data_IF_292571545009
#
_entry.id   IF_292571545009
#
_cell.length_a   1.000
_cell.length_b   1.000
_cell.length_c   1.000
_cell.angle_alpha   90.00
_cell.angle_beta   90.00
_cell.angle_gamma   90.00
#
_symmetry.space_group_name_H-M   'P 1'
#
loop_
_entity.id
_entity.type
_entity.pdbx_description
1 polymer ?
#
# COMPACT_ATOMS: atom_id res chain seq x y z
N UNK A 1 -29.25 -17.44 11.90
CA UNK A 1 -27.45 -17.25 12.83
C UNK A 1 -26.90 -16.19 11.99
N UNK A 2 -26.51 -15.28 13.32
CA UNK A 2 -25.72 -14.44 12.96
C UNK A 2 -24.34 -14.62 12.92
N UNK A 3 -23.72 -14.08 11.80
CA UNK A 3 -22.51 -14.05 11.56
C UNK A 3 -21.40 -13.44 12.53
N UNK A 4 -20.88 -13.81 13.26
CA UNK A 4 -19.47 -13.20 14.42
C UNK A 4 -18.40 -13.40 13.93
N UNK A 5 -18.22 -12.01 13.61
CA UNK A 5 -16.79 -11.80 13.58
C UNK A 5 -15.40 -11.66 14.38
N UNK A 6 -14.99 -13.26 14.41
CA UNK A 6 -13.21 -12.76 15.20
C UNK A 6 -12.14 -12.98 14.89
N UNK A 7 -11.96 -11.56 15.54
CA UNK A 7 -10.50 -11.57 15.57
C UNK A 7 -9.30 -11.69 16.61
N UNK A 8 -7.56 -11.80 15.95
CA UNK A 8 -7.30 -12.20 16.70
C UNK A 8 -5.60 -11.29 17.33
N UNK A 9 -5.28 -11.01 17.93
CA UNK A 9 -4.19 -10.60 18.36
C UNK A 9 -2.89 -11.20 18.85
N UNK A 10 -1.75 -11.63 18.28
CA UNK A 10 -0.53 -12.05 18.80
C UNK A 10 0.82 -11.32 18.88
N UNK A 11 1.90 -11.34 19.59
CA UNK A 11 2.55 -10.70 19.93
C UNK A 11 4.07 -12.03 18.87
N UNK A 12 4.27 -11.30 17.76
CA UNK A 12 5.47 -12.61 17.22
C UNK A 12 7.14 -11.94 17.70
N UNK A 13 7.98 -13.09 18.14
CA UNK A 13 8.75 -12.86 18.47
C UNK A 13 9.87 -13.36 17.50
N UNK A 14 10.18 -13.12 16.09
CA UNK A 14 10.67 -13.72 15.16
C UNK A 14 12.38 -14.19 15.34
N UNK A 15 12.67 -15.13 14.82
CA UNK A 15 14.45 -15.27 14.63
C UNK A 15 15.04 -14.60 13.78
N UNK A 16 16.13 -14.49 13.71
CA UNK A 16 17.12 -12.99 12.52
C UNK A 16 16.26 -13.40 11.58
N UNK A 17 16.58 -14.73 10.63
CA UNK A 17 16.40 -15.35 9.81
C UNK A 17 15.08 -15.01 9.23
N UNK A 18 13.65 -14.95 10.34
CA UNK A 18 12.78 -14.42 9.96
C UNK A 18 12.23 -13.29 9.94
N UNK A 19 13.02 -12.53 11.17
CA UNK A 19 13.08 -10.94 10.44
C UNK A 19 13.75 -10.32 9.39
N UNK A 20 14.80 -10.85 8.86
CA UNK A 20 15.25 -10.88 7.67
C UNK A 20 14.19 -10.66 6.69
N UNK A 21 13.49 -11.92 6.29
CA UNK A 21 12.40 -12.28 5.56
C UNK A 21 11.25 -11.39 5.44
N UNK A 22 10.66 -11.22 6.67
CA UNK A 22 9.55 -10.60 6.89
C UNK A 22 10.43 -8.88 6.58
N UNK A 23 11.58 -8.22 6.82
CA UNK A 23 11.90 -7.00 5.75
C UNK A 23 11.93 -7.27 4.86
N UNK A 24 12.35 -8.25 4.24
CA UNK A 24 12.81 -8.50 2.17
C UNK A 24 10.73 -8.17 2.08
N UNK A 25 10.18 -8.99 2.39
CA UNK A 25 8.80 -9.06 2.14
C UNK A 25 8.25 -7.62 2.21
N UNK A 26 7.89 -7.05 3.42
CA UNK A 26 7.25 -6.04 3.61
C UNK A 26 7.85 -4.73 3.31
N UNK A 27 9.17 -4.71 2.93
CA UNK A 27 9.81 -3.60 2.99
C UNK A 27 9.53 -3.21 1.38
N UNK A 28 9.79 -4.00 0.48
CA UNK A 28 9.23 -3.94 -0.86
C UNK A 28 7.77 -3.82 -1.05
N UNK A 29 7.10 -4.23 -0.50
CA UNK A 29 6.04 -4.00 -0.63
C UNK A 29 5.45 -2.30 0.15
N UNK A 30 6.06 -2.00 1.42
CA UNK A 30 5.58 -0.69 1.87
C UNK A 30 6.26 0.39 0.60
N UNK A 31 7.59 0.01 0.16
CA UNK A 31 8.19 0.51 -0.59
C UNK A 31 7.50 1.39 -2.00
N UNK A 32 6.77 0.17 -2.86
CA UNK A 32 5.74 0.33 -3.75
C UNK A 32 4.72 0.86 -3.55
N UNK A 33 4.39 0.62 -2.65
CA UNK A 33 2.84 1.05 -1.84
C UNK A 33 2.66 2.85 -1.22
N UNK A 34 4.10 2.84 -1.00
CA UNK A 34 4.37 4.81 -0.51
C UNK A 34 4.55 4.99 -1.63
N UNK A 35 5.18 5.07 -2.58
CA UNK A 35 5.81 5.55 -3.92
C UNK A 35 4.25 5.98 -4.74
N UNK A 36 3.48 4.43 -4.94
CA UNK A 36 1.61 4.74 -5.59
C UNK A 36 1.18 6.10 -4.88
N UNK A 37 1.43 5.63 -3.45
CA UNK A 37 0.32 6.30 -2.67
C UNK A 37 0.91 8.06 -2.99
N UNK A 38 2.53 8.69 -2.68
CA UNK A 38 2.29 9.34 -2.89
C UNK A 38 2.16 9.95 -4.25
N UNK A 39 2.64 9.28 -5.27
CA UNK A 39 2.23 9.89 -6.61
C UNK A 39 0.59 10.35 -7.21
N UNK A 40 -0.49 9.61 -6.42
CA UNK A 40 -1.64 9.57 -6.02
C UNK A 40 -1.91 11.29 -5.69
N UNK A 41 -1.49 11.29 -4.10
CA UNK A 41 -1.85 12.60 -3.61
C UNK A 41 -1.34 13.84 -4.34
N UNK A 42 0.01 13.35 -5.02
CA UNK A 42 0.76 14.74 -5.94
C UNK A 42 -0.52 15.16 -6.86
N UNK A 43 -1.01 14.16 -7.83
CA UNK A 43 -2.00 14.18 -8.61
C UNK A 43 -3.62 14.68 -7.71
N UNK A 44 -3.84 14.46 -7.01
CA UNK A 44 -5.46 14.84 -6.84
C UNK A 44 -5.08 16.22 -6.07
N UNK A 45 -4.01 16.68 -5.37
CA UNK A 45 -3.79 18.23 -4.82
C UNK A 45 -3.98 18.62 -6.24
N UNK A 46 -3.22 18.48 -7.87
CA UNK A 46 -3.00 19.37 -8.42
C UNK A 46 -4.30 19.75 -9.38
N UNK A 47 -5.13 18.10 -8.98
CA UNK A 47 -6.40 18.37 -10.01
C UNK A 47 -7.37 18.09 -9.13
N UNK A 48 -7.82 18.40 -8.26
CA UNK A 48 -9.32 18.27 -6.78
C UNK A 48 -9.80 19.23 -7.23
N UNK A 49 -9.55 20.46 -8.20
CA UNK A 49 -10.76 21.65 -8.55
C UNK A 49 -10.97 21.15 -10.45
N UNK A 50 -10.21 20.81 -10.84
CA UNK A 50 -10.57 19.81 -11.84
C UNK A 50 -11.45 18.43 -12.11
N UNK A 51 -12.39 18.24 -11.79
CA UNK A 51 -13.02 16.65 -11.37
C UNK A 51 -13.16 16.26 -13.04
N UNK A 52 -13.06 16.80 -14.16
CA UNK A 52 -13.08 15.81 -15.37
C UNK A 52 -11.48 15.47 -15.89
N UNK A 53 -10.54 16.05 -15.22
CA UNK A 53 -9.13 15.93 -15.45
C UNK A 53 -9.16 14.84 -14.82
N UNK A 54 -9.33 15.27 -13.20
CA UNK A 54 -9.56 13.28 -12.26
C UNK A 54 -9.77 12.75 -12.70
N UNK A 55 -10.91 12.66 -13.21
CA UNK A 55 -11.75 11.19 -14.02
C UNK A 55 -10.43 10.84 -14.83
N UNK A 56 -9.85 11.02 -15.59
CA UNK A 56 -8.97 10.82 -17.12
C UNK A 56 -7.64 10.16 -16.40
N UNK A 57 -7.26 10.54 -15.54
CA UNK A 57 -5.80 10.19 -14.44
C UNK A 57 -6.12 8.54 -14.57
N UNK A 58 -4.92 8.24 -15.58
CA UNK A 58 -4.54 6.44 -15.08
C UNK A 58 -3.38 6.64 -14.16
N UNK A 59 -4.16 6.03 -13.16
CA UNK A 59 -2.75 4.93 -12.05
C UNK A 59 -2.02 4.30 -12.16
N UNK A 60 -0.56 4.77 -12.04
CA UNK A 60 1.01 3.63 -12.64
C UNK A 60 0.10 1.85 -11.54
N UNK A 61 0.83 1.11 -12.41
CA UNK A 61 0.69 -0.52 -11.59
C UNK A 61 2.02 -0.52 -11.32
N UNK A 62 2.24 -1.77 -9.77
CA UNK A 62 2.89 -1.76 -8.99
C UNK A 62 4.61 -2.06 -10.09
N UNK A 63 3.89 -2.81 -11.32
CA UNK A 63 5.14 -3.08 -12.82
C UNK A 63 6.33 -1.71 -12.70
N UNK A 64 5.63 -1.12 -12.58
CA UNK A 64 6.45 0.53 -12.72
C UNK A 64 7.85 0.59 -11.78
N UNK A 65 7.25 0.02 -10.65
CA UNK A 65 8.53 0.29 -9.44
C UNK A 65 9.50 -1.21 -9.42
N UNK A 66 9.23 -2.26 -10.07
CA UNK A 66 9.87 -3.22 -10.08
C UNK A 66 11.21 -3.42 -11.28
#
# INVERSE_FOLDING_TARGET
MTKLNKAYKFRLYPTEEQALLMHKTFGCVRFVYNKMLAERKAMYDNLKDDKEALKKVKHPTPAKYK
#
